data_IF_465482003880
#
_entry.id   IF_465482003880
#
_cell.length_a   1.000
_cell.length_b   1.000
_cell.length_c   1.000
_cell.angle_alpha   90.00
_cell.angle_beta   90.00
_cell.angle_gamma   90.00
#
_symmetry.space_group_name_H-M   'P 1'
#
loop_
_entity.id
_entity.type
_entity.pdbx_description
1 polymer ?
#
# COMPACT_ATOMS: atom_id res chain seq x y z
N UNK A 1 2.24 33.93 -2.65
CA UNK A 1 1.56 32.60 -2.24
C UNK A 1 0.61 32.60 -2.94
N UNK A 2 0.14 31.06 -4.02
CA UNK A 2 -1.34 31.13 -4.78
C UNK A 2 -1.98 29.80 -3.95
N UNK A 3 -2.93 30.86 -3.43
CA UNK A 3 -3.89 29.90 -2.30
C UNK A 3 -5.05 28.91 -3.21
N UNK A 4 -4.30 27.42 -2.75
CA UNK A 4 -5.24 26.09 -3.14
C UNK A 4 -6.42 26.60 -3.98
N UNK A 5 -7.47 27.14 -2.93
CA UNK A 5 -9.08 27.24 -3.34
C UNK A 5 -9.36 28.61 -4.27
N UNK A 6 -8.71 29.61 -4.80
CA UNK A 6 -7.97 30.07 -5.80
C UNK A 6 -8.55 29.67 -6.97
N UNK A 7 -7.47 28.28 -6.95
CA UNK A 7 -7.27 27.72 -8.11
C UNK A 7 -8.03 26.76 -8.83
N UNK A 8 -9.55 25.82 -7.68
CA UNK A 8 -10.43 25.27 -8.42
C UNK A 8 -11.52 26.07 -8.70
N UNK A 9 -11.45 27.02 -8.27
CA UNK A 9 -12.47 28.49 -8.26
C UNK A 9 -12.82 29.02 -10.24
N UNK A 10 -11.24 28.83 -10.84
CA UNK A 10 -10.75 29.27 -11.82
C UNK A 10 -10.99 27.78 -12.91
N UNK A 11 -10.79 26.89 -12.41
CA UNK A 11 -10.51 25.68 -13.50
C UNK A 11 -11.72 24.72 -13.68
N UNK A 12 -13.27 25.85 -13.06
CA UNK A 12 -14.53 24.82 -13.18
C UNK A 12 -14.95 25.61 -14.50
N UNK A 13 -13.98 27.06 -14.85
CA UNK A 13 -15.09 28.14 -15.99
C UNK A 13 -14.76 27.66 -17.87
N UNK A 14 -13.69 26.40 -18.04
CA UNK A 14 -13.19 25.97 -19.59
C UNK A 14 -13.76 24.83 -20.00
N UNK A 15 -14.61 23.56 -19.94
CA UNK A 15 -15.32 22.57 -19.96
C UNK A 15 -16.48 22.76 -20.88
N UNK A 16 -17.05 23.62 -21.33
CA UNK A 16 -18.24 23.65 -21.65
C UNK A 16 -18.26 23.36 -23.23
N UNK A 17 -17.29 22.35 -23.74
CA UNK A 17 -17.20 21.54 -25.15
C UNK A 17 -16.73 20.52 -25.54
N UNK A 18 -17.14 19.53 -24.71
CA UNK A 18 -17.02 18.42 -25.01
C UNK A 18 -18.17 17.19 -24.74
N UNK A 19 -19.17 17.14 -26.02
CA UNK A 19 -20.44 16.14 -25.38
C UNK A 19 -20.13 15.06 -25.29
N UNK A 20 -21.24 14.67 -24.70
CA UNK A 20 -22.18 13.35 -25.30
C UNK A 20 -21.08 12.36 -24.96
N UNK A 21 -20.13 11.69 -23.70
CA UNK A 21 -20.23 10.49 -23.71
C UNK A 21 -21.34 9.85 -22.59
N UNK A 22 -21.92 8.83 -23.16
CA UNK A 22 -22.99 8.05 -22.46
C UNK A 22 -22.82 7.45 -21.17
N UNK A 23 -23.21 7.63 -19.94
CA UNK A 23 -22.37 6.97 -19.12
C UNK A 23 -22.24 5.43 -19.29
N UNK A 24 -20.94 5.17 -19.45
CA UNK A 24 -20.46 3.74 -19.20
C UNK A 24 -20.72 3.34 -18.24
N UNK A 25 -22.47 2.62 -18.06
CA UNK A 25 -22.91 1.96 -16.42
C UNK A 25 -21.74 0.75 -16.42
N UNK A 26 -20.86 0.92 -15.78
CA UNK A 26 -19.84 -0.19 -16.05
C UNK A 26 -18.22 -0.46 -14.60
N UNK A 27 -18.74 0.41 -13.22
CA UNK A 27 -17.51 -0.08 -12.28
C UNK A 27 -18.82 -0.18 -11.43
N UNK A 28 -19.64 -1.32 -11.54
CA UNK A 28 -20.03 -1.06 -10.06
C UNK A 28 -20.44 -2.78 -9.68
N UNK A 29 -18.91 -3.49 -9.77
CA UNK A 29 -18.86 -4.57 -8.35
C UNK A 29 -19.27 -3.99 -7.19
N UNK A 30 -20.83 -4.13 -6.58
CA UNK A 30 -20.77 -4.19 -5.50
C UNK A 30 -20.64 -5.28 -4.79
N UNK A 31 -19.99 -5.92 -5.23
CA UNK A 31 -19.31 -7.32 -3.80
C UNK A 31 -18.59 -6.59 -3.09
N UNK A 32 -19.13 -6.71 -1.93
CA UNK A 32 -18.16 -6.77 -0.56
C UNK A 32 -16.97 -7.19 -0.97
N UNK A 33 -16.09 -6.15 -1.18
CA UNK A 33 -14.32 -7.19 -1.43
C UNK A 33 -14.13 -8.09 -0.42
N UNK A 34 -13.88 -9.39 -0.15
CA UNK A 34 -13.44 -10.19 0.33
C UNK A 34 -11.71 -9.94 1.25
N UNK A 35 -11.40 -9.49 2.18
CA UNK A 35 -10.29 -9.13 2.08
C UNK A 35 -9.25 -9.89 1.76
N UNK A 36 -8.52 -9.98 0.65
CA UNK A 36 -7.72 -10.71 0.05
C UNK A 36 -6.57 -10.83 0.84
N UNK A 37 -6.27 -12.36 1.08
CA UNK A 37 -5.82 -12.65 2.56
C UNK A 37 -4.98 -13.56 1.68
N UNK A 38 -3.27 -13.33 2.09
CA UNK A 38 -2.13 -13.80 1.50
C UNK A 38 -2.33 -14.97 2.31
N UNK A 39 -1.72 -15.96 1.41
CA UNK A 39 -0.95 -17.33 2.00
C UNK A 39 0.30 -17.23 2.98
N UNK A 40 0.14 -17.85 3.82
CA UNK A 40 1.55 -18.06 4.65
C UNK A 40 2.46 -19.55 4.46
N UNK A 41 3.34 -18.99 4.49
CA UNK A 41 4.07 -20.44 4.21
C UNK A 41 5.73 -20.21 5.50
N UNK A 42 6.24 -21.47 5.54
CA UNK A 42 7.58 -21.41 6.60
C UNK A 42 8.35 -20.58 5.10
N UNK A 43 9.39 -19.45 5.65
CA UNK A 43 10.40 -19.58 5.08
C UNK A 43 11.47 -20.51 3.88
N UNK A 44 11.44 -21.55 4.80
CA UNK A 44 12.14 -23.06 4.18
C UNK A 44 11.40 -23.38 2.80
N UNK A 45 10.03 -23.31 2.90
CA UNK A 45 9.11 -23.76 1.67
C UNK A 45 9.27 -22.79 0.55
N UNK A 46 9.39 -21.57 1.03
CA UNK A 46 9.39 -21.02 -0.03
C UNK A 46 11.34 -20.67 -0.09
N UNK A 47 12.11 -21.59 -0.14
CA UNK A 47 13.43 -21.16 -0.39
C UNK A 47 14.85 -20.16 0.25
N UNK A 48 13.95 -19.46 1.57
CA UNK A 48 14.57 -18.85 2.40
C UNK A 48 14.89 -19.89 3.38
N UNK A 49 15.74 -19.13 3.91
CA UNK A 49 16.29 -19.68 5.25
C UNK A 49 16.23 -18.94 6.37
N UNK A 50 15.36 -19.16 7.55
CA UNK A 50 15.16 -18.64 8.56
C UNK A 50 16.44 -18.04 9.29
N UNK A 51 17.20 -18.73 9.39
CA UNK A 51 18.45 -18.19 10.26
C UNK A 51 18.89 -16.53 9.38
N UNK A 52 18.58 -16.47 8.11
CA UNK A 52 19.12 -15.18 6.98
C UNK A 52 17.70 -14.40 8.05
N UNK A 53 16.46 -14.45 7.74
CA UNK A 53 15.49 -13.75 8.51
C UNK A 53 16.02 -12.93 9.97
N UNK A 54 16.35 -14.14 10.45
CA UNK A 54 16.91 -13.41 12.40
C UNK A 54 17.75 -13.13 11.82
N UNK A 55 18.98 -13.11 11.21
CA UNK A 55 20.01 -12.26 11.13
C UNK A 55 20.01 -10.70 10.73
N UNK A 56 18.56 -10.23 9.97
CA UNK A 56 18.30 -9.10 9.44
C UNK A 56 17.62 -8.73 10.50
N UNK A 57 16.60 -9.35 11.61
CA UNK A 57 15.91 -8.69 12.40
C UNK A 57 16.91 -8.46 13.56
N UNK A 58 17.73 -8.88 14.24
CA UNK A 58 19.00 -8.94 14.30
C UNK A 58 19.88 -7.48 13.98
N UNK A 59 20.17 -6.98 12.75
CA UNK A 59 20.54 -6.07 12.15
C UNK A 59 19.88 -4.57 12.48
N UNK A 60 18.28 -4.98 12.18
CA UNK A 60 17.62 -3.69 12.49
C UNK A 60 17.54 -3.68 14.38
N UNK A 61 17.63 -4.40 14.52
CA UNK A 61 17.51 -4.33 16.39
C UNK A 61 18.82 -3.71 17.01
N UNK A 62 19.79 -3.91 16.11
CA UNK A 62 21.24 -3.37 16.18
C UNK A 62 21.30 -1.26 15.60
N UNK A 63 20.68 -1.50 14.45
CA UNK A 63 20.44 -0.31 14.21
C UNK A 63 19.47 0.89 14.76
N UNK A 64 19.54 2.04 14.17
CA UNK A 64 19.05 3.11 15.16
C UNK A 64 17.89 3.69 14.64
N UNK A 65 17.17 2.74 13.67
CA UNK A 65 16.21 3.19 12.85
C UNK A 65 14.59 2.67 13.37
N UNK A 66 13.37 3.17 13.92
CA UNK A 66 12.31 2.62 14.03
C UNK A 66 11.70 2.04 12.96
N UNK A 67 11.07 1.05 13.42
CA UNK A 67 10.52 0.10 12.56
C UNK A 67 8.84 -0.32 13.06
N UNK A 68 8.38 0.32 12.37
CA UNK A 68 6.59 0.18 12.41
C UNK A 68 6.27 -1.24 12.02
N UNK A 69 6.62 -1.82 10.99
CA UNK A 69 6.11 -3.43 10.60
C UNK A 69 7.07 -3.54 9.68
N UNK A 70 7.07 -5.15 9.47
CA UNK A 70 7.75 -5.63 8.25
C UNK A 70 6.96 -6.55 7.85
N UNK A 71 6.74 -7.01 6.42
CA UNK A 71 6.24 -8.13 5.83
C UNK A 71 7.14 -8.65 4.75
N UNK A 72 8.08 -9.95 4.53
CA UNK A 72 8.40 -10.56 3.62
C UNK A 72 7.72 -11.21 2.68
N UNK A 73 7.81 -11.47 1.24
CA UNK A 73 7.09 -11.75 0.63
C UNK A 73 7.64 -12.88 -0.42
N UNK A 74 7.26 -13.92 -0.74
CA UNK A 74 8.06 -15.28 -1.73
C UNK A 74 7.02 -15.53 -2.46
N UNK A 75 7.03 -15.45 -3.88
CA UNK A 75 6.11 -16.36 -4.71
C UNK A 75 4.71 -16.29 -4.57
N UNK A 76 3.77 -14.75 -3.54
CA UNK A 76 2.73 -14.86 -3.18
C UNK A 76 2.79 -14.87 -1.86
N UNK A 77 3.28 -15.64 -1.04
CA UNK A 77 3.56 -16.21 0.33
C UNK A 77 4.17 -15.40 1.41
N UNK A 78 3.29 -15.37 2.41
CA UNK A 78 3.94 -14.45 3.44
C UNK A 78 4.89 -15.34 4.20
N UNK A 79 6.29 -15.07 4.09
CA UNK A 79 7.39 -16.10 5.10
C UNK A 79 7.52 -15.46 6.51
N UNK A 80 7.55 -14.44 6.65
CA UNK A 80 7.46 -13.20 7.89
C UNK A 80 7.03 -12.13 7.94
N UNK A 81 6.44 -12.02 8.92
CA UNK A 81 5.50 -10.67 8.99
C UNK A 81 5.55 -10.08 10.74
N UNK A 82 6.16 -9.29 11.04
CA UNK A 82 5.95 -8.58 12.36
C UNK A 82 5.45 -7.42 12.64
N UNK A 83 4.91 -6.68 13.61
CA UNK A 83 4.82 -5.38 13.80
C UNK A 83 5.19 -4.68 15.33
N UNK A 84 6.14 -3.78 15.71
CA UNK A 84 6.90 -3.37 16.97
C UNK A 84 5.55 -2.90 18.00
N UNK A 85 5.96 -2.55 18.80
CA UNK A 85 4.64 -2.07 19.79
C UNK A 85 5.06 -0.55 19.39
N UNK A 86 4.49 0.52 19.51
CA UNK A 86 2.67 0.31 19.87
C UNK A 86 1.97 -0.06 18.63
N UNK A 87 2.76 -0.75 17.47
CA UNK A 87 1.84 -0.70 15.87
C UNK A 87 0.86 -1.92 16.13
N UNK A 88 0.65 -2.32 15.27
CA UNK A 88 -0.25 -3.39 14.86
C UNK A 88 -0.94 -3.64 13.62
N UNK A 89 -1.10 -4.64 12.95
CA UNK A 89 -1.57 -5.02 11.53
C UNK A 89 -2.42 -4.35 11.68
N UNK A 90 -3.92 -3.70 12.46
CA UNK A 90 -4.95 -3.51 12.23
C UNK A 90 -4.72 -1.80 12.07
N UNK A 91 -3.79 -1.23 12.63
CA UNK A 91 -3.27 0.41 11.97
C UNK A 91 -3.35 0.69 11.06
N UNK A 92 -3.62 1.70 10.56
CA UNK A 92 -3.49 2.91 9.15
C UNK A 92 -2.18 3.97 9.15
N UNK A 93 -1.01 3.36 8.57
CA UNK A 93 -0.32 3.98 8.35
C UNK A 93 -0.38 4.86 7.15
N UNK A 94 0.79 6.54 7.41
CA UNK A 94 0.35 6.98 6.32
C UNK A 94 1.89 6.83 5.35
N UNK A 95 1.47 6.72 4.30
CA UNK A 95 2.75 6.16 2.86
C UNK A 95 2.85 7.03 2.16
N UNK A 96 2.92 8.22 2.51
CA UNK A 96 3.37 9.50 1.63
C UNK A 96 3.42 9.08 0.23
N UNK A 97 4.90 9.29 -0.33
CA UNK A 97 5.30 8.93 -1.76
C UNK A 97 4.78 7.68 -2.37
N UNK A 98 4.68 6.78 -1.62
CA UNK A 98 4.19 5.79 -2.10
C UNK A 98 2.47 6.14 -2.80
N UNK A 99 1.73 6.45 -2.80
CA UNK A 99 0.78 6.84 -3.08
C UNK A 99 1.09 7.43 -5.02
N UNK A 100 1.82 7.90 -4.90
CA UNK A 100 2.37 7.38 -6.70
C UNK A 100 2.32 6.37 -7.45
N UNK A 101 2.92 5.08 -7.15
CA UNK A 101 3.18 3.97 -7.48
C UNK A 101 1.85 3.49 -7.49
N UNK A 102 0.60 3.92 -6.91
CA UNK A 102 -0.93 3.62 -7.18
C UNK A 102 -1.36 4.32 -9.03
N UNK A 103 -0.80 5.84 -8.25
CA UNK A 103 -1.00 6.47 -9.31
C UNK A 103 -0.45 5.98 -10.77
N UNK A 104 0.43 5.45 -10.67
CA UNK A 104 1.47 5.09 -11.97
C UNK A 104 0.42 4.13 -12.68
N UNK A 105 -0.20 3.19 -11.89
CA UNK A 105 -0.68 2.06 -12.38
C UNK A 105 -2.44 2.30 -13.10
N UNK A 106 -2.90 2.92 -12.14
CA UNK A 106 -4.12 3.81 -12.73
C UNK A 106 -4.01 4.34 -14.17
#
# INVERSE_FOLDING_TARGET
MINRRAFIKNASLGAASLGLMAPLQGFGSTGNPRPFVLPRSTPEQQGISSSAILKFLEAIKASKQEFHSLMILRHGHVVAEGWWAPYSSEHREQLYSLSKSFTSTA
#
